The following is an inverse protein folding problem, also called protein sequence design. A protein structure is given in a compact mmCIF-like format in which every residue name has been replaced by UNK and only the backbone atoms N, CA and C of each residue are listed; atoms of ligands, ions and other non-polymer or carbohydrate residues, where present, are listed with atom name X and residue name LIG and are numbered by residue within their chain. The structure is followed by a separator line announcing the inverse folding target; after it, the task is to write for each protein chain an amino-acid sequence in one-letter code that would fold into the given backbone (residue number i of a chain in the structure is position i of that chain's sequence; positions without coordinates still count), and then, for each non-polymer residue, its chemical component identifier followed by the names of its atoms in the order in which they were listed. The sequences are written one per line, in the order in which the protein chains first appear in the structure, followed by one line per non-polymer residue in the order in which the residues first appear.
data_IF_666361168376
#
_entry.id   IF_666361168376
#
_cell.length_a   1.000
_cell.length_b   1.000
_cell.length_c   1.000
_cell.angle_alpha   90.00
_cell.angle_beta   90.00
_cell.angle_gamma   90.00
#
_symmetry.space_group_name_H-M   'P 1'
#
loop_
_entity.id
_entity.type
_entity.pdbx_description
1 polymer ?
#
# COMPACT_ATOMS: atom_id res chain seq x y z
N UNK A 1 8.58 20.01 -1.97
CA UNK A 1 7.56 18.08 -2.02
C UNK A 1 8.01 17.91 -0.53
N UNK A 2 6.99 17.05 0.07
CA UNK A 2 6.91 15.88 0.65
C UNK A 2 6.95 15.02 0.03
N UNK A 3 7.66 13.93 0.91
CA UNK A 3 7.80 12.30 0.02
C UNK A 3 7.59 11.74 1.65
N UNK A 4 7.05 10.38 1.85
CA UNK A 4 7.00 9.23 2.54
C UNK A 4 6.89 7.66 1.61
N UNK A 5 8.06 6.91 2.69
CA UNK A 5 8.07 6.03 1.70
C UNK A 5 7.05 4.91 2.83
N UNK A 6 6.34 4.29 2.72
CA UNK A 6 6.03 2.81 3.65
C UNK A 6 5.96 1.75 3.29
N UNK A 7 6.65 0.65 4.69
CA UNK A 7 7.38 -0.42 4.65
C UNK A 7 5.63 -1.52 5.05
N UNK A 8 4.97 -1.89 3.82
CA UNK A 8 4.21 -2.95 4.65
C UNK A 8 4.48 -4.54 4.10
N UNK A 9 5.88 -5.28 4.39
CA UNK A 9 6.25 -5.88 3.83
C UNK A 9 5.45 -8.02 4.05
N UNK A 10 5.23 -7.61 5.14
CA UNK A 10 4.40 -9.13 5.82
C UNK A 10 2.86 -9.35 4.60
N UNK A 11 2.29 -8.26 4.67
CA UNK A 11 1.35 -8.63 3.51
C UNK A 11 0.82 -7.37 2.84
N UNK A 12 0.07 -7.20 1.42
CA UNK A 12 -0.05 -6.01 0.84
C UNK A 12 -1.26 -5.31 1.01
N UNK A 13 -1.27 -3.86 0.78
CA UNK A 13 -2.20 -3.40 1.07
C UNK A 13 -3.51 -2.89 0.46
N UNK A 14 -3.30 -3.92 -0.85
CA UNK A 14 -3.99 -4.13 -1.94
C UNK A 14 -4.80 -5.98 -2.31
N UNK A 15 -4.20 -6.13 -1.08
CA UNK A 15 -4.20 -7.55 -0.63
C UNK A 15 -6.20 -7.55 -0.20
N UNK A 16 -6.72 -8.74 -0.33
CA UNK A 16 -8.51 -8.59 0.05
C UNK A 16 -8.19 -8.39 1.82
N UNK A 17 -8.82 -7.61 2.53
CA UNK A 17 -8.91 -7.76 3.93
C UNK A 17 -10.18 -8.71 4.33
N UNK A 18 -9.67 -9.54 5.25
CA UNK A 18 -10.72 -10.46 5.96
C UNK A 18 -10.14 -11.81 5.37
N UNK A 19 -8.81 -12.13 4.60
CA UNK A 19 -9.12 -13.32 3.55
C UNK A 19 -6.88 -13.72 4.12
N UNK A 20 -6.96 -14.89 4.37
CA UNK A 20 -5.14 -15.40 5.31
C UNK A 20 -4.65 -14.00 6.02
N UNK A 21 -3.18 -13.32 5.48
CA UNK A 21 -2.81 -12.44 6.67
C UNK A 21 -3.42 -11.26 6.20
N UNK A 22 -4.64 -10.82 5.08
CA UNK A 22 -5.22 -9.55 5.39
C UNK A 22 -5.81 -8.84 5.95
N UNK A 23 -5.88 -8.04 6.73
CA UNK A 23 -6.91 -7.77 7.96
C UNK A 23 -6.56 -6.20 7.90
N UNK A 24 -6.95 -5.46 9.21
CA UNK A 24 -6.91 -4.24 9.67
C UNK A 24 -5.87 -3.18 9.62
N UNK A 25 -4.73 -4.10 9.39
CA UNK A 25 -3.32 -2.97 8.91
C UNK A 25 -3.49 -2.77 7.61
N UNK A 26 -3.97 -3.85 6.91
CA UNK A 26 -3.62 -3.58 5.02
C UNK A 26 -4.47 -2.13 4.86
N UNK A 27 -5.84 -2.05 5.64
CA UNK A 27 -6.67 -1.02 5.11
C UNK A 27 -5.96 -0.03 6.25
N UNK A 28 -5.47 -0.10 7.08
CA UNK A 28 -5.13 1.21 7.84
C UNK A 28 -3.94 2.18 6.84
N UNK A 29 -3.07 0.96 6.71
CA UNK A 29 -2.13 1.67 5.47
C UNK A 29 -2.63 1.91 4.25
N UNK A 30 -3.53 1.25 3.73
CA UNK A 30 -4.20 1.66 2.66
C UNK A 30 -4.91 3.42 2.34
N UNK A 31 -5.85 3.22 3.87
CA UNK A 31 -6.42 4.65 4.03
C UNK A 31 -5.43 5.96 4.15
N UNK A 32 -4.31 5.47 5.01
CA UNK A 32 -3.49 6.24 5.30
C UNK A 32 -3.08 7.11 3.92
N UNK A 33 -2.08 6.07 3.69
CA UNK A 33 -1.48 6.83 2.75
C UNK A 33 -2.45 6.92 1.06
N UNK A 34 -3.76 7.07 1.12
CA UNK A 34 -4.46 7.00 0.32
C UNK A 34 -4.62 9.35 0.81
N UNK A 35 -4.91 8.92 1.90
CA UNK A 35 -5.10 10.01 2.95
C UNK A 35 -4.42 11.62 2.51
N UNK A 36 -2.56 10.61 2.74
CA UNK A 36 -1.60 11.49 2.23
C UNK A 36 -1.61 11.70 1.22
N UNK A 37 -1.77 11.41 0.00
CA UNK A 37 -1.32 11.32 -1.26
C UNK A 37 -2.44 12.25 -1.37
N UNK A 38 -4.01 12.49 -1.39
CA UNK A 38 -4.94 13.01 -1.69
C UNK A 38 -4.76 14.58 -1.02
N UNK A 39 -3.55 14.81 0.28
CA UNK A 39 -3.48 15.99 0.78
C UNK A 39 -2.13 16.84 -0.16
N UNK A 40 -1.51 16.02 -1.13
CA UNK A 40 -0.20 16.55 -1.98
C UNK A 40 0.63 15.88 -1.28
N UNK A 41 1.19 15.21 -0.56
CA UNK A 41 1.89 14.25 -0.20
C UNK A 41 2.47 13.13 -1.28
N UNK A 42 3.97 13.19 -1.83
CA UNK A 42 4.42 12.15 -2.88
C UNK A 42 4.66 10.83 -2.10
N UNK A 43 3.96 9.73 -2.08
CA UNK A 43 3.71 8.59 -1.13
C UNK A 43 4.13 7.41 -1.91
N UNK A 44 4.71 6.22 -1.41
CA UNK A 44 5.30 5.23 -1.97
C UNK A 44 4.86 4.36 -0.99
N UNK A 45 3.86 3.07 -1.38
CA UNK A 45 4.12 2.05 -0.57
C UNK A 45 4.85 0.81 -0.59
N UNK A 46 5.56 0.35 -0.51
CA UNK A 46 6.45 -1.25 -0.59
C UNK A 46 6.00 -2.04 0.11
N UNK A 47 5.65 -3.36 -0.74
CA UNK A 47 5.41 -4.76 -0.31
C UNK A 47 6.25 -5.46 -0.91
N UNK A 48 6.09 -7.04 -0.25
CA UNK A 48 6.60 -8.16 -0.93
C UNK A 48 6.04 -8.54 -2.09
N UNK A 49 6.64 -8.53 -3.31
CA UNK A 49 6.05 -9.78 -4.59
C UNK A 49 5.87 -10.95 -4.30
N UNK A 50 4.87 -11.51 -3.90
CA UNK A 50 4.05 -13.01 -3.07
C UNK A 50 4.07 -13.91 -4.69
N UNK A 51 4.03 -13.63 -5.84
CA UNK A 51 3.59 -14.49 -6.91
C UNK A 51 4.67 -14.15 -8.08
N UNK A 52 4.87 -14.78 -9.08
CA UNK A 52 5.27 -14.05 -10.49
C UNK A 52 4.30 -13.35 -11.05
N UNK A 53 4.86 -12.51 -11.76
CA UNK A 53 3.81 -11.94 -12.91
C UNK A 53 2.93 -10.95 -12.02
N UNK A 54 3.56 -10.59 -10.94
CA UNK A 54 2.65 -9.44 -10.50
C UNK A 54 3.00 -7.89 -10.97
N UNK A 55 2.27 -6.80 -10.97
CA UNK A 55 2.89 -5.76 -11.41
C UNK A 55 4.07 -5.17 -10.57
N UNK A 56 5.30 -4.45 -10.80
CA UNK A 56 6.40 -3.95 -9.95
C UNK A 56 5.84 -2.72 -9.02
N UNK A 57 4.62 -1.77 -10.02
CA UNK A 57 4.72 -0.84 -9.58
C UNK A 57 2.59 -0.53 -10.36
N UNK A 58 2.18 -0.30 -8.94
CA UNK A 58 1.04 0.20 -9.28
C UNK A 58 0.31 1.24 -8.79
N UNK A 59 -0.31 2.47 -9.83
CA UNK A 59 -0.33 3.65 -9.15
C UNK A 59 -2.27 3.84 -8.93
N UNK A 60 -2.33 4.07 -7.45
CA UNK A 60 -3.34 3.86 -6.64
C UNK A 60 -4.32 4.98 -6.08
N UNK A 61 -3.53 6.05 -5.89
CA UNK A 61 -4.47 7.37 -5.91
C UNK A 61 -3.00 8.21 -6.68
N UNK A 62 -3.88 9.47 -6.92
CA UNK A 62 -3.07 10.99 -7.45
C UNK A 62 -1.79 11.08 -6.53
#
# INVERSE_FOLDING_TARGET
MQRVAVLSMHTSPLAQPGVGDGGGMNVYVRELVSALASSGVDCTTYTRAWRTGLPEVVMVEP
#
